data_IF_570984638483
#
_entry.id   IF_570984638483
#
_cell.length_a   1.000
_cell.length_b   1.000
_cell.length_c   1.000
_cell.angle_alpha   90.00
_cell.angle_beta   90.00
_cell.angle_gamma   90.00
#
_symmetry.space_group_name_H-M   'P 1'
#
loop_
_entity.id
_entity.type
_entity.pdbx_description
1 polymer ?
#
# COMPACT_ATOMS: atom_id res chain seq x y z
N UNK A 1 2.25 4.90 -7.33
CA UNK A 1 2.35 5.01 -6.02
C UNK A 1 3.29 4.11 -6.04
N UNK A 2 3.82 3.92 -4.98
CA UNK A 2 4.67 3.28 -4.83
C UNK A 2 4.39 1.43 -4.35
N UNK A 3 4.56 0.64 -4.73
CA UNK A 3 3.58 -0.47 -4.35
C UNK A 3 5.10 -1.16 -3.92
N UNK A 4 6.24 -1.10 -4.46
CA UNK A 4 6.79 -2.06 -3.81
C UNK A 4 6.95 -1.40 -2.33
N UNK A 5 7.42 -0.27 -1.82
CA UNK A 5 7.86 0.20 -0.52
C UNK A 5 6.44 -0.28 0.25
N UNK A 6 5.47 -0.48 -0.22
CA UNK A 6 3.93 -0.90 0.72
C UNK A 6 4.03 -2.51 1.16
N UNK A 7 4.39 -2.99 -0.35
CA UNK A 7 4.49 -4.71 -0.15
C UNK A 7 5.90 -4.71 1.15
N UNK A 8 7.08 -4.44 1.21
CA UNK A 8 8.32 -4.18 1.61
C UNK A 8 7.82 -3.95 3.06
N UNK A 9 6.82 -3.14 3.22
CA UNK A 9 6.42 -2.46 4.42
C UNK A 9 5.62 -3.61 5.66
N UNK A 10 4.53 -3.79 4.39
CA UNK A 10 3.56 -4.44 5.11
C UNK A 10 3.90 -5.95 5.38
N UNK A 11 5.44 -7.10 4.20
CA UNK A 11 6.22 -7.79 4.70
C UNK A 11 7.00 -7.73 6.45
N UNK A 12 7.17 -6.70 6.62
CA UNK A 12 8.00 -6.22 7.62
C UNK A 12 7.63 -6.55 9.08
N UNK A 13 6.26 -5.91 8.74
CA UNK A 13 5.20 -5.71 9.37
C UNK A 13 4.24 -7.19 10.31
N UNK A 14 4.71 -8.43 9.10
CA UNK A 14 4.03 -9.69 9.39
C UNK A 14 2.66 -9.82 8.39
N UNK A 15 2.27 -8.66 7.77
CA UNK A 15 0.76 -8.45 7.60
C UNK A 15 1.01 -9.41 6.31
N UNK A 16 -0.40 -9.99 5.85
CA UNK A 16 -0.72 -10.83 4.15
C UNK A 16 -1.37 -9.79 3.87
N UNK A 17 -1.74 -9.67 2.76
CA UNK A 17 -2.43 -8.42 1.48
C UNK A 17 -3.92 -8.18 2.68
N UNK A 18 -4.47 -9.49 2.72
CA UNK A 18 -5.75 -9.56 3.37
C UNK A 18 -5.81 -8.60 4.53
N UNK A 19 -4.71 -9.15 5.50
CA UNK A 19 -5.36 -8.08 6.54
C UNK A 19 -4.39 -6.72 6.63
N UNK A 20 -3.82 -6.43 5.67
CA UNK A 20 -3.38 -4.76 5.56
C UNK A 20 -5.32 -4.91 4.81
N UNK A 21 -5.67 -5.45 3.97
CA UNK A 21 -6.79 -4.75 3.04
C UNK A 21 -7.77 -4.08 4.32
N UNK A 22 -8.10 -5.54 5.19
CA UNK A 22 -8.82 -5.06 6.53
C UNK A 22 -8.61 -4.00 7.25
N UNK A 23 -7.37 -3.89 8.01
CA UNK A 23 -6.81 -2.44 8.24
C UNK A 23 -6.66 -1.36 7.88
N UNK A 24 -7.55 -1.31 6.71
CA UNK A 24 -7.25 0.15 5.68
C UNK A 24 -9.03 0.28 5.19
N UNK A 25 -9.71 -0.82 5.25
CA UNK A 25 -10.99 -0.40 4.87
C UNK A 25 -11.40 -0.69 3.38
N UNK A 26 -10.16 -1.23 2.85
CA UNK A 26 -10.62 -2.01 1.42
C UNK A 26 -11.54 -2.71 1.03
N UNK A 27 -11.51 -2.93 0.26
CA UNK A 27 -12.80 -3.99 -0.10
C UNK A 27 -12.50 -5.70 -0.56
N UNK A 28 -11.18 -6.00 -0.74
CA UNK A 28 -11.05 -7.21 -1.49
C UNK A 28 -9.37 -6.41 -1.49
N UNK A 29 -8.69 -8.37 -1.29
CA UNK A 29 -7.17 -8.54 -1.71
C UNK A 29 -6.99 -8.12 -3.16
N UNK A 30 -7.63 -7.54 -3.98
CA UNK A 30 -7.47 -7.72 -5.44
C UNK A 30 -7.16 -5.59 -5.15
N UNK A 31 -8.06 -5.27 -4.34
CA UNK A 31 -7.49 -3.38 -4.16
C UNK A 31 -6.09 -3.54 -3.60
N UNK A 32 -5.43 -4.16 -2.89
CA UNK A 32 -4.32 -3.80 -2.02
C UNK A 32 -2.95 -4.32 -3.53
N UNK A 33 -3.33 -5.93 -3.99
CA UNK A 33 -2.84 -6.11 -5.23
C UNK A 33 -2.44 -5.66 -6.18
N UNK A 34 -3.67 -5.17 -6.33
CA UNK A 34 -3.57 -3.80 -7.35
C UNK A 34 -2.50 -2.50 -7.46
N UNK A 35 -2.14 -2.19 -5.78
CA UNK A 35 -1.70 -1.18 -5.34
C UNK A 35 -0.23 -1.14 -5.44
N UNK A 36 -0.45 -2.33 -4.68
CA UNK A 36 1.18 -2.84 -5.16
C UNK A 36 1.94 -3.48 -5.96
N UNK A 37 1.27 -3.60 -7.44
CA UNK A 37 1.74 -3.64 -8.47
C UNK A 37 1.67 -2.44 -9.17
N UNK A 38 1.22 -0.91 -8.67
CA UNK A 38 1.17 0.53 -9.20
C UNK A 38 0.47 0.37 -10.21
N UNK A 39 -0.68 -0.76 -10.22
CA UNK A 39 -1.60 -0.38 -11.29
C UNK A 39 -3.21 0.34 -10.97
N UNK A 40 -2.69 0.48 -9.76
CA UNK A 40 -3.87 1.91 -9.37
C UNK A 40 -3.20 2.61 -8.41
N UNK A 41 -4.95 3.47 -7.67
CA UNK A 41 -3.47 4.60 -6.52
C UNK A 41 -4.66 4.51 -5.84
N UNK A 42 -4.47 4.48 -4.39
CA UNK A 42 -5.26 4.39 -3.40
C UNK A 42 -5.81 5.99 -3.47
N UNK A 43 -7.36 6.05 -2.79
CA UNK A 43 -7.65 7.27 -2.27
C UNK A 43 -6.76 8.08 -1.71
N UNK A 44 -7.53 9.57 -1.18
CA UNK A 44 -6.60 10.02 0.03
C UNK A 44 -6.78 9.38 0.89
N UNK A 45 -8.10 9.27 1.47
CA UNK A 45 -8.45 8.24 2.70
C UNK A 45 -7.81 7.45 2.99
N UNK A 46 -7.80 6.34 2.15
CA UNK A 46 -6.67 5.00 1.86
C UNK A 46 -5.50 5.46 2.35
N UNK A 47 -5.14 6.07 1.14
CA UNK A 47 -3.65 6.35 1.33
C UNK A 47 -3.20 7.22 2.68
N UNK A 48 -3.50 7.87 3.75
CA UNK A 48 -4.03 8.39 5.03
C UNK A 48 -3.61 6.86 5.55
N UNK A 49 -4.72 6.07 5.82
CA UNK A 49 -4.69 5.08 5.98
C UNK A 49 -2.93 3.97 6.57
N UNK A 50 -3.19 3.84 4.84
CA UNK A 50 -1.62 3.37 4.61
C UNK A 50 -0.59 3.74 5.03
N UNK A 51 -0.32 4.62 5.00
CA UNK A 51 0.95 5.55 5.85
C UNK A 51 0.68 5.32 7.52
N UNK A 52 -0.51 5.39 8.23
CA UNK A 52 -0.29 4.98 9.19
C UNK A 52 -0.16 3.86 9.70
N UNK A 53 -0.90 3.09 8.68
CA UNK A 53 -0.78 1.43 9.17
C UNK A 53 0.44 1.13 8.75
N UNK A 54 1.36 1.09 7.58
CA UNK A 54 2.46 0.91 7.40
C UNK A 54 4.00 2.02 8.07
N UNK A 55 3.68 2.90 8.80
CA UNK A 55 4.52 3.64 9.13
C UNK A 55 4.94 4.47 8.05
N UNK A 56 4.90 5.00 7.47
CA UNK A 56 5.76 5.49 6.26
C UNK A 56 4.79 6.70 6.05
N UNK A 57 5.50 7.73 5.51
CA UNK A 57 4.66 8.76 5.23
C UNK A 57 3.77 8.92 3.35
N UNK A 58 2.98 9.87 4.08
CA UNK A 58 2.25 9.89 2.28
C UNK A 58 3.11 10.16 1.15
N UNK A 59 3.90 11.13 1.45
CA UNK A 59 4.66 11.61 0.19
C UNK A 59 5.45 10.05 0.01
N UNK A 60 5.94 9.47 1.09
CA UNK A 60 7.10 8.25 0.16
C UNK A 60 6.28 7.49 -0.55
N UNK A 61 4.97 7.08 -0.07
CA UNK A 61 3.80 5.89 -0.75
C UNK A 61 3.50 6.73 -2.19
N UNK A 62 3.50 8.20 -2.43
CA UNK A 62 3.21 8.44 -3.76
C UNK A 62 4.30 8.79 -4.96
N UNK A 63 5.56 8.36 -4.32
CA UNK A 63 7.16 8.81 -5.05
C UNK A 63 6.52 7.25 -5.90
N UNK A 64 6.91 7.67 -7.04
CA UNK A 64 7.17 6.13 -7.48
C UNK A 64 8.28 5.12 -7.64
N UNK A 65 8.11 4.43 -7.62
CA UNK A 65 9.01 3.10 -7.09
C UNK A 65 9.71 2.93 -8.31
N UNK A 66 10.97 3.10 -8.13
CA UNK A 66 11.46 2.84 -9.54
C UNK A 66 11.18 1.72 -10.28
N UNK A 67 10.42 1.37 -10.62
CA UNK A 67 10.66 0.06 -10.89
C UNK A 67 10.60 0.17 -12.28
N UNK A 68 10.95 -0.15 -12.10
CA UNK A 68 11.07 -0.42 -12.97
C UNK A 68 10.75 -1.08 -13.64
N UNK A 69 10.65 -1.47 -13.63
CA UNK A 69 10.74 -2.04 -14.27
C UNK A 69 10.30 -2.64 -14.70
#
# INVERSE_FOLDING_TARGET
>A
MNGKLMRERRRALGMTQMQLAVAVGACSIAVVSGWERGRTVASVPKLKKLAEVLGVSMEELLEDGEDEE
#
